data_IF_900443477416
#
_entry.id   IF_900443477416
#
_cell.length_a   1.000
_cell.length_b   1.000
_cell.length_c   1.000
_cell.angle_alpha   90.00
_cell.angle_beta   90.00
_cell.angle_gamma   90.00
#
_symmetry.space_group_name_H-M   'P 1'
#
loop_
_entity.id
_entity.type
_entity.pdbx_description
1 polymer ?
#
# COMPACT_ATOMS: atom_id res chain seq x y z
N UNK A 1 7.52 13.43 6.72
CA UNK A 1 5.97 14.00 6.24
C UNK A 1 5.63 15.39 6.15
N UNK A 2 5.45 15.79 4.52
CA UNK A 2 5.21 17.15 4.90
C UNK A 2 3.58 17.31 5.00
N UNK A 3 2.82 18.81 5.51
CA UNK A 3 1.65 19.45 5.61
C UNK A 3 0.34 18.65 4.81
N UNK A 4 0.84 17.98 3.07
CA UNK A 4 -0.30 17.03 2.85
C UNK A 4 -0.34 16.08 2.96
N UNK A 5 0.61 15.50 2.80
CA UNK A 5 0.68 13.60 3.54
C UNK A 5 0.38 13.51 4.85
N UNK A 6 0.44 14.66 5.44
CA UNK A 6 0.00 14.42 7.16
C UNK A 6 -1.64 14.87 6.90
N UNK A 7 -2.22 15.94 6.40
CA UNK A 7 -3.49 15.74 5.77
C UNK A 7 -4.18 14.55 5.17
N UNK A 8 -3.75 13.95 4.38
CA UNK A 8 -3.58 13.08 3.77
C UNK A 8 -3.85 11.98 4.70
N UNK A 9 -3.24 11.53 5.50
CA UNK A 9 -3.72 10.30 5.88
C UNK A 9 -4.50 10.44 7.72
N UNK A 10 -4.78 11.69 8.19
CA UNK A 10 -5.34 12.30 8.74
C UNK A 10 -6.98 11.76 7.96
N UNK A 11 -7.29 12.47 6.80
CA UNK A 11 -8.66 12.14 6.25
C UNK A 11 -9.03 10.67 5.94
N UNK A 12 -7.73 9.96 5.75
CA UNK A 12 -7.85 8.61 5.25
C UNK A 12 -8.31 8.15 6.93
N UNK A 13 -7.58 7.90 8.06
CA UNK A 13 -8.08 7.77 9.24
C UNK A 13 -9.56 8.13 9.79
N UNK A 14 -9.88 9.79 9.41
CA UNK A 14 -11.15 10.12 9.80
C UNK A 14 -12.29 9.04 9.04
N UNK A 15 -12.13 8.74 7.64
CA UNK A 15 -12.62 8.38 6.70
C UNK A 15 -13.12 6.79 6.93
N UNK A 16 -11.88 6.39 6.76
CA UNK A 16 -11.67 4.61 7.14
C UNK A 16 -12.26 3.80 8.60
N UNK A 17 -11.78 4.76 9.88
CA UNK A 17 -11.30 4.48 10.92
C UNK A 17 -12.29 5.02 12.04
N UNK A 18 -12.90 6.25 11.51
CA UNK A 18 -13.81 6.76 12.44
C UNK A 18 -12.99 7.53 13.43
N UNK A 19 -12.09 7.67 13.16
CA UNK A 19 -11.61 8.61 14.42
C UNK A 19 -11.29 10.37 14.31
N UNK A 20 -11.19 11.15 15.38
CA UNK A 20 -11.44 12.46 15.44
C UNK A 20 -10.29 13.29 15.26
N UNK A 21 -10.08 13.65 14.13
CA UNK A 21 -8.48 14.61 13.66
C UNK A 21 -8.65 15.68 13.51
N UNK A 22 -7.93 16.52 13.82
CA UNK A 22 -7.71 18.12 13.41
C UNK A 22 -7.10 18.29 11.98
N UNK A 23 -7.64 19.00 11.30
CA UNK A 23 -7.09 19.20 9.38
C UNK A 23 -5.96 20.23 9.97
N UNK A 24 -5.07 20.11 9.24
CA UNK A 24 -3.98 21.52 9.66
C UNK A 24 -4.22 22.56 7.93
N UNK A 25 -4.06 23.87 8.54
CA UNK A 25 -4.89 25.02 7.48
C UNK A 25 -3.86 24.42 5.98
N UNK A 26 -4.64 24.49 4.85
CA UNK A 26 -3.86 24.11 3.18
C UNK A 26 -4.01 25.36 2.66
N UNK A 27 -3.56 25.84 1.79
CA UNK A 27 -4.16 26.86 0.47
C UNK A 27 -4.72 25.51 -0.70
N UNK A 28 -4.98 26.40 -1.29
CA UNK A 28 -5.90 25.92 -2.22
C UNK A 28 -5.19 24.66 -3.52
N UNK A 29 -4.24 25.08 -3.68
CA UNK A 29 -2.95 24.60 -3.91
C UNK A 29 -2.47 23.21 -3.65
N UNK A 30 -2.63 23.35 -2.34
CA UNK A 30 -2.34 21.95 -1.72
C UNK A 30 -3.34 21.19 -1.59
N UNK A 31 -4.59 21.74 -1.80
CA UNK A 31 -6.07 20.94 -1.46
C UNK A 31 -5.94 20.15 -2.74
N UNK A 32 -5.38 20.88 -4.35
CA UNK A 32 -5.34 20.18 -5.12
C UNK A 32 -4.38 18.74 -5.30
N UNK A 33 -2.81 19.43 -5.10
CA UNK A 33 -1.89 17.92 -4.65
C UNK A 33 -2.08 16.98 -3.94
N UNK A 34 -3.32 17.01 -2.82
CA UNK A 34 -3.84 16.15 -1.91
C UNK A 34 -5.11 15.62 -2.57
N UNK A 35 -5.88 16.02 -3.40
CA UNK A 35 -7.15 15.32 -4.35
C UNK A 35 -5.53 14.95 -4.92
N UNK A 36 -5.16 15.15 -5.85
CA UNK A 36 -4.48 14.65 -7.18
C UNK A 36 -3.60 12.70 -6.27
N UNK A 37 -3.14 13.25 -5.12
CA UNK A 37 -2.70 12.09 -4.38
C UNK A 37 -3.12 11.00 -4.10
N UNK A 38 -5.10 11.36 -3.82
CA UNK A 38 -5.81 10.33 -3.26
C UNK A 38 -6.60 9.33 -4.19
N UNK A 39 -6.13 10.16 -5.54
CA UNK A 39 -7.02 9.34 -6.70
C UNK A 39 -5.80 8.49 -7.20
N UNK A 40 -4.29 8.84 -6.90
CA UNK A 40 -3.71 8.20 -7.39
C UNK A 40 -3.19 7.08 -6.11
N UNK A 41 -2.94 7.06 -5.05
CA UNK A 41 -3.35 6.05 -3.76
C UNK A 41 -4.61 5.12 -4.22
N UNK A 42 -5.82 5.50 -4.99
CA UNK A 42 -7.11 4.83 -4.98
C UNK A 42 -7.77 5.14 -3.50
N UNK A 43 -7.95 6.04 -2.90
CA UNK A 43 -8.23 6.51 -1.32
C UNK A 43 -9.33 7.20 -1.72
N UNK A 44 -9.81 7.78 -2.37
CA UNK A 44 -11.11 8.61 -3.02
C UNK A 44 -11.89 8.38 -2.20
N UNK A 45 -12.92 7.28 -1.81
CA UNK A 45 -14.28 7.25 -1.12
C UNK A 45 -13.71 7.38 0.14
N UNK A 46 -12.95 7.01 0.87
CA UNK A 46 -12.05 7.30 2.37
C UNK A 46 -12.07 8.51 2.70
N UNK A 47 -10.81 9.09 1.78
CA UNK A 47 -10.82 10.93 1.99
C UNK A 47 -11.81 11.50 1.90
N UNK A 48 -12.63 11.32 1.43
CA UNK A 48 -13.95 11.60 0.82
C UNK A 48 -14.92 12.04 2.30
N UNK A 49 -15.10 10.62 2.85
CA UNK A 49 -15.72 10.54 3.96
C UNK A 49 -15.06 11.29 5.51
N UNK A 50 -14.05 11.13 4.99
CA UNK A 50 -12.71 12.04 6.37
C UNK A 50 -13.22 13.64 6.13
N UNK A 51 -13.21 14.04 4.97
CA UNK A 51 -13.74 15.48 4.30
C UNK A 51 -15.15 15.98 4.75
N UNK A 52 -16.21 14.97 4.93
CA UNK A 52 -17.27 15.13 5.07
C UNK A 52 -17.68 15.28 6.73
N UNK A 53 -16.81 14.37 7.69
CA UNK A 53 -16.76 14.00 9.23
C UNK A 53 -15.89 15.77 9.98
N UNK A 54 -15.24 15.52 8.71
CA UNK A 54 -14.01 17.06 9.18
C UNK A 54 -15.04 18.82 8.77
N UNK A 55 -15.70 18.52 8.30
CA UNK A 55 -16.81 19.57 7.41
C UNK A 55 -16.60 21.12 8.08
N UNK A 56 -17.27 20.77 9.32
CA UNK A 56 -17.41 22.04 10.67
C UNK A 56 -15.80 22.12 10.96
N UNK A 57 -14.96 22.11 10.76
CA UNK A 57 -13.89 22.42 11.37
C UNK A 57 -13.18 23.59 10.89
N UNK A 58 -12.57 24.48 11.25
CA UNK A 58 -12.54 25.86 11.06
C UNK A 58 -11.43 25.95 9.77
N UNK A 59 -10.62 25.04 10.24
CA UNK A 59 -9.33 25.12 8.87
C UNK A 59 -9.77 24.45 8.02
N UNK A 60 -10.83 23.29 7.78
CA UNK A 60 -11.39 23.25 6.45
C UNK A 60 -11.93 24.27 5.88
N UNK A 61 -11.62 24.77 5.04
CA UNK A 61 -12.35 25.71 3.93
C UNK A 61 -12.42 25.42 2.42
N UNK A 62 -13.22 24.30 2.26
CA UNK A 62 -13.21 23.74 0.69
C UNK A 62 -14.44 25.00 0.03
N UNK A 63 -14.05 24.83 -1.59
CA UNK A 63 -14.98 26.03 -1.90
C UNK A 63 -15.74 24.88 -2.58
N UNK A 64 -17.37 25.70 -3.26
CA UNK A 64 -18.52 24.43 -3.75
C UNK A 64 -17.61 23.67 -4.80
N UNK A 65 -17.19 24.84 -5.57
CA UNK A 65 -16.29 23.60 -6.88
C UNK A 65 -15.70 22.42 -6.26
N UNK A 66 -14.47 22.13 -5.43
CA UNK A 66 -13.94 21.41 -5.15
C UNK A 66 -14.74 20.11 -4.50
N UNK A 67 -15.82 21.15 -3.60
CA UNK A 67 -16.86 19.94 -2.86
C UNK A 67 -17.46 18.66 -4.03
N UNK A 68 -18.11 19.44 -5.03
CA UNK A 68 -18.26 19.29 -6.29
C UNK A 68 -17.35 17.81 -6.60
N UNK A 69 -16.29 18.65 -7.32
CA UNK A 69 -15.33 17.60 -7.43
C UNK A 69 -14.98 16.06 -6.85
N UNK A 70 -14.79 16.32 -5.64
CA UNK A 70 -14.65 15.35 -4.23
C UNK A 70 -16.03 14.41 -4.65
N UNK A 71 -17.12 14.71 -4.58
CA UNK A 71 -18.36 14.07 -4.88
C UNK A 71 -18.35 13.11 -6.50
N UNK A 72 -17.81 13.79 -7.48
CA UNK A 72 -17.59 13.25 -8.43
C UNK A 72 -16.72 11.83 -8.35
N UNK A 73 -15.36 12.35 -7.99
CA UNK A 73 -14.62 10.70 -7.58
C UNK A 73 -14.63 10.51 -7.57
N UNK A 74 -15.70 10.72 -5.76
CA UNK A 74 -16.14 9.32 -4.78
C UNK A 74 -16.72 8.36 -5.88
N UNK A 75 -17.76 9.01 -6.64
CA UNK A 75 -18.91 8.37 -7.35
C UNK A 75 -18.17 7.47 -8.66
N UNK A 76 -17.45 8.05 -9.28
CA UNK A 76 -16.33 7.80 -9.87
C UNK A 76 -16.10 6.52 -9.68
N UNK A 77 -14.75 6.55 -9.02
CA UNK A 77 -14.46 5.40 -7.87
C UNK A 77 -15.29 4.43 -7.36
N UNK A 78 -16.35 4.63 -7.09
CA UNK A 78 -17.48 3.48 -6.13
C UNK A 78 -18.03 2.49 -7.54
N UNK A 79 -17.61 3.39 -8.81
CA UNK A 79 -18.17 2.82 -10.12
C UNK A 79 -17.90 1.65 -10.31
N UNK A 80 -15.98 2.06 -10.46
CA UNK A 80 -15.07 1.44 -10.69
C UNK A 80 -15.06 0.24 -10.03
N UNK A 81 -15.34 0.44 -8.40
CA UNK A 81 -15.13 -0.84 -7.59
C UNK A 81 -16.06 -1.82 -7.99
N UNK A 82 -17.47 -1.12 -7.75
CA UNK A 82 -18.37 -1.93 -8.30
C UNK A 82 -18.22 -3.15 -9.82
N UNK A 83 -17.51 -2.13 -10.77
CA UNK A 83 -17.16 -2.81 -12.42
C UNK A 83 -15.92 -4.10 -12.09
N UNK A 84 -15.39 -3.81 -10.96
CA UNK A 84 -13.79 -4.11 -10.97
C UNK A 84 -13.90 -5.83 -9.67
N UNK A 85 -15.05 -5.90 -9.68
CA UNK A 85 -15.12 -7.50 -8.87
C UNK A 85 -14.51 -8.50 -9.50
N UNK A 86 -13.45 -8.14 -11.22
CA UNK A 86 -13.22 -9.16 -12.43
C UNK A 86 -11.79 -9.03 -12.55
N UNK A 87 -10.62 -7.80 -12.28
CA UNK A 87 -9.65 -7.54 -12.54
C UNK A 87 -8.38 -8.57 -11.88
N UNK A 88 -8.20 -9.96 -11.87
CA UNK A 88 -6.94 -10.56 -12.58
C UNK A 88 -5.82 -10.03 -12.37
N UNK A 89 -5.42 -8.77 -11.74
CA UNK A 89 -4.07 -8.25 -12.07
C UNK A 89 -2.94 -8.20 -10.70
N UNK A 90 -3.58 -8.49 -9.42
CA UNK A 90 -2.95 -9.32 -8.41
C UNK A 90 -3.42 -10.28 -7.73
N UNK A 91 -3.20 -11.42 -8.21
CA UNK A 91 -3.30 -12.50 -7.98
C UNK A 91 -2.67 -12.64 -6.50
N UNK A 92 -3.43 -12.64 -5.21
CA UNK A 92 -2.10 -12.61 -4.32
C UNK A 92 -2.00 -14.44 -3.82
N UNK A 93 -3.01 -15.32 -4.68
CA UNK A 93 -2.91 -16.94 -4.89
C UNK A 93 -1.50 -17.26 -5.74
N UNK A 94 -0.25 -16.69 -6.28
CA UNK A 94 0.87 -17.06 -6.40
C UNK A 94 2.24 -16.56 -6.19
N UNK A 95 3.19 -17.12 -5.73
CA UNK A 95 4.26 -16.60 -5.39
C UNK A 95 5.53 -17.02 -6.40
N UNK A 96 6.06 -16.16 -6.65
CA UNK A 96 7.34 -16.58 -8.30
C UNK A 96 8.05 -17.58 -7.91
N UNK A 97 8.54 -17.95 -5.99
CA UNK A 97 9.29 -18.90 -5.68
C UNK A 97 8.25 -20.14 -5.51
N UNK A 98 8.83 -21.02 -6.71
CA UNK A 98 8.27 -22.23 -6.42
C UNK A 98 7.95 -23.06 -5.62
N UNK A 99 8.99 -22.98 -4.89
CA UNK A 99 8.36 -23.99 -3.57
C UNK A 99 7.99 -23.12 -2.37
N UNK A 100 7.88 -22.26 -2.19
CA UNK A 100 7.40 -21.35 -1.30
C UNK A 100 5.71 -21.32 -1.91
N UNK A 101 5.71 -20.73 -3.23
CA UNK A 101 4.35 -21.09 -4.31
C UNK A 101 3.98 -22.22 -3.82
N UNK A 102 4.09 -24.11 -3.46
CA UNK A 102 3.44 -24.86 -3.46
C UNK A 102 3.15 -24.96 -2.33
N UNK A 103 3.73 -24.47 -1.38
CA UNK A 103 3.54 -24.13 0.12
C UNK A 103 2.27 -23.32 0.50
N UNK A 104 2.08 -22.08 -0.22
CA UNK A 104 0.84 -21.16 -0.23
C UNK A 104 -0.18 -21.82 -1.10
N UNK A 105 -0.09 -22.81 -2.19
CA UNK A 105 -1.06 -23.51 -2.75
C UNK A 105 -1.54 -24.47 -1.46
N UNK A 106 -1.07 -25.03 -1.12
CA UNK A 106 -0.74 -26.43 -0.30
C UNK A 106 -1.89 -25.71 1.01
N UNK A 107 -1.72 -24.22 1.30
CA UNK A 107 -2.69 -23.57 2.45
C UNK A 107 -4.06 -23.40 1.65
N UNK A 108 -4.36 -23.08 0.69
CA UNK A 108 -4.99 -22.36 -0.36
C UNK A 108 -6.08 -23.47 -0.38
N UNK A 109 -5.69 -24.45 -1.33
CA UNK A 109 -6.19 -25.82 -1.26
C UNK A 109 -6.80 -26.55 -0.05
N UNK A 110 -5.98 -26.28 0.83
CA UNK A 110 -6.42 -26.99 2.35
C UNK A 110 -8.30 -26.85 2.57
N UNK A 111 -9.17 -27.64 2.36
CA UNK A 111 -10.99 -27.29 2.62
C UNK A 111 -10.86 -26.97 3.70
N UNK A 112 -9.71 -27.53 4.82
CA UNK A 112 -10.34 -27.50 6.17
C UNK A 112 -9.74 -26.17 6.76
N UNK A 113 -9.09 -25.69 6.00
CA UNK A 113 -7.87 -24.49 6.80
C UNK A 113 -9.25 -23.24 7.12
N UNK A 114 -8.81 -22.29 7.72
CA UNK A 114 -9.58 -21.03 8.22
C UNK A 114 -9.46 -20.06 7.37
N UNK A 115 -11.10 -19.58 6.62
CA UNK A 115 -11.07 -18.95 5.58
C UNK A 115 -11.19 -17.44 5.93
N UNK A 116 -11.43 -17.31 7.28
CA UNK A 116 -10.82 -15.72 7.41
C UNK A 116 -9.14 -15.56 7.69
N UNK A 117 -8.75 -16.69 7.92
CA UNK A 117 -7.10 -16.67 7.93
C UNK A 117 -6.96 -16.25 6.87
N UNK A 118 -7.45 -17.14 5.89
CA UNK A 118 -6.96 -17.41 4.41
C UNK A 118 -6.69 -16.07 3.64
N UNK A 119 -7.81 -15.11 4.02
CA UNK A 119 -7.96 -13.91 3.22
C UNK A 119 -7.52 -13.14 4.06
N UNK A 120 -6.95 -13.35 5.36
CA UNK A 120 -5.61 -12.17 5.73
C UNK A 120 -4.59 -12.40 5.56
N UNK A 121 -4.33 -13.96 4.82
CA UNK A 121 -3.16 -14.34 4.02
C UNK A 121 -3.10 -13.66 2.84
N UNK A 122 -3.80 -13.73 2.08
CA UNK A 122 -3.95 -13.01 0.72
C UNK A 122 -3.73 -11.46 0.51
N UNK A 123 -4.52 -10.72 1.68
CA UNK A 123 -4.34 -9.70 1.96
C UNK A 123 -2.83 -9.46 2.13
N UNK A 124 -2.19 -10.04 3.20
CA UNK A 124 -0.73 -9.43 3.02
C UNK A 124 0.03 -9.43 1.97
N UNK A 125 -0.41 -10.51 1.46
CA UNK A 125 0.85 -10.97 0.23
C UNK A 125 0.23 -10.19 -0.79
N UNK A 126 -0.78 -9.87 -1.32
CA UNK A 126 -1.27 -8.36 -2.51
C UNK A 126 -0.36 -7.36 -1.63
N UNK A 127 -0.72 -7.22 -0.38
CA UNK A 127 0.28 -6.00 0.03
C UNK A 127 1.93 -5.83 -0.30
N UNK A 128 2.52 -6.74 -0.07
CA UNK A 128 3.96 -7.13 -0.02
C UNK A 128 4.24 -7.29 -1.57
N UNK A 129 3.74 -8.21 -2.75
CA UNK A 129 3.79 -7.78 -3.86
C UNK A 129 3.70 -6.02 -4.34
N UNK A 130 2.46 -5.54 -3.77
CA UNK A 130 2.97 -3.73 -4.54
C UNK A 130 3.69 -3.22 -4.06
N UNK A 131 4.08 -3.10 -2.43
CA UNK A 131 5.10 -2.84 -2.04
C UNK A 131 7.21 -2.94 -3.29
N UNK A 132 6.61 -4.17 -3.29
CA UNK A 132 8.17 -5.09 -4.11
C UNK A 132 7.91 -4.37 -5.82
N UNK A 133 6.92 -3.78 -5.80
CA UNK A 133 6.76 -3.24 -7.59
C UNK A 133 5.82 -2.16 -7.85
N UNK A 134 5.74 -1.29 -6.70
CA UNK A 134 4.73 -0.20 -7.15
C UNK A 134 5.30 1.16 -5.81
N UNK A 135 5.43 0.39 -4.94
CA UNK A 135 6.01 1.43 -3.57
C UNK A 135 4.68 1.26 -2.73
N UNK A 136 4.10 2.68 -1.68
CA UNK A 136 3.23 2.28 -0.78
C UNK A 136 1.73 1.99 -0.87
N UNK A 137 1.35 0.38 -0.53
CA UNK A 137 0.06 0.34 -0.78
C UNK A 137 -0.82 0.88 -0.38
N UNK A 138 -0.82 2.03 0.19
CA UNK A 138 -2.70 2.82 0.75
C UNK A 138 -3.41 2.23 0.57
N UNK A 139 -4.80 2.22 -0.51
CA UNK A 139 -5.65 1.47 -0.57
C UNK A 139 -5.80 -0.19 0.19
N UNK A 140 -4.37 -0.69 -0.28
CA UNK A 140 -4.35 -2.21 0.48
C UNK A 140 -4.11 -2.36 2.24
N UNK A 141 -3.66 -0.99 2.45
CA UNK A 141 -3.37 -0.93 3.42
C UNK A 141 -4.40 -0.68 4.95
N UNK A 142 -5.48 0.20 3.95
CA UNK A 142 -6.72 0.61 4.58
C UNK A 142 -7.59 -0.77 4.31
N UNK A 143 -7.66 -1.64 3.33
CA UNK A 143 -8.48 -3.05 3.47
C UNK A 143 -7.90 -3.59 4.42
N UNK A 144 -6.17 -4.16 4.79
CA UNK A 144 -6.22 -4.56 6.02
C UNK A 144 -6.92 -3.63 7.62
N UNK A 145 -6.16 -2.77 7.39
CA UNK A 145 -6.62 -1.85 8.93
C UNK A 145 -8.39 -2.40 9.03
N UNK A 146 -9.25 -2.06 7.98
CA UNK A 146 -10.13 -2.70 8.24
C UNK A 146 -11.15 -4.27 8.06
N UNK A 147 -9.98 -4.94 7.78
CA UNK A 147 -10.26 -6.21 7.45
C UNK A 147 -10.09 -6.88 9.42
N UNK A 148 -9.12 -6.25 9.84
CA UNK A 148 -8.42 -6.44 11.19
C UNK A 148 -9.50 -5.73 12.29
N UNK A 149 -10.09 -4.58 11.79
CA UNK A 149 -11.19 -4.28 12.38
C UNK A 149 -12.61 -4.76 12.80
N UNK A 150 -13.24 -5.98 11.46
CA UNK A 150 -14.15 -6.32 11.59
C UNK A 150 -14.29 -7.41 11.52
N UNK A 151 -12.97 -8.76 11.17
CA UNK A 151 -12.94 -10.07 10.82
C UNK A 151 -11.62 -10.06 11.93
N UNK A 152 -10.87 -9.12 12.05
CA UNK A 152 -9.61 -9.87 13.03
C UNK A 152 -9.46 -10.65 14.09
N UNK A 153 -10.77 -10.58 15.22
CA UNK A 153 -10.98 -11.55 16.10
C UNK A 153 -11.35 -12.66 15.66
N UNK A 154 -11.88 -13.16 14.68
CA UNK A 154 -12.31 -14.13 13.82
C UNK A 154 -10.81 -15.25 13.33
N UNK A 155 -9.81 -14.46 13.40
CA UNK A 155 -8.61 -15.10 13.08
C UNK A 155 -8.17 -16.25 13.88
N UNK A 156 -7.57 -17.13 12.98
CA UNK A 156 -7.18 -18.11 14.04
C UNK A 156 -5.70 -17.86 13.80
N UNK A 157 -4.97 -17.18 15.10
CA UNK A 157 -4.05 -16.14 15.09
C UNK A 157 -2.59 -17.16 15.27
N UNK A 158 -2.78 -18.50 15.42
CA UNK A 158 -1.87 -19.24 15.49
C UNK A 158 -1.71 -20.23 14.64
N UNK A 159 -2.58 -20.33 13.71
CA UNK A 159 -2.40 -21.24 12.12
C UNK A 159 -1.70 -19.90 11.51
N UNK A 160 -2.48 -18.74 11.42
CA UNK A 160 -1.98 -17.67 10.58
C UNK A 160 -0.59 -17.37 10.97
N UNK A 161 0.25 -17.33 11.86
CA UNK A 161 1.49 -17.07 12.24
C UNK A 161 2.20 -18.18 11.64
N UNK A 162 2.00 -19.22 11.95
CA UNK A 162 2.63 -20.94 11.37
C UNK A 162 2.76 -21.16 9.70
N UNK A 163 1.54 -19.73 9.39
CA UNK A 163 1.49 -19.71 7.48
C UNK A 163 3.08 -18.74 7.00
N UNK A 164 2.58 -17.31 7.58
CA UNK A 164 3.48 -16.68 8.16
C UNK A 164 4.99 -17.04 8.27
N UNK A 165 5.12 -17.66 9.23
CA UNK A 165 6.43 -17.96 9.40
C UNK A 165 7.27 -19.32 8.20
N UNK A 166 6.35 -20.56 7.96
CA UNK A 166 6.58 -21.04 6.55
C UNK A 166 6.60 -20.79 5.22
N UNK A 167 5.93 -19.51 4.82
CA UNK A 167 6.23 -18.31 3.80
C UNK A 167 7.14 -17.46 4.15
N UNK A 168 8.28 -17.41 5.21
CA UNK A 168 9.16 -16.71 5.33
C UNK A 168 8.44 -15.02 5.41
N UNK A 169 7.47 -14.84 5.36
CA UNK A 169 6.81 -13.67 5.30
C UNK A 169 6.59 -12.90 6.76
N UNK A 170 7.32 -12.97 7.60
CA UNK A 170 7.24 -12.32 9.12
C UNK A 170 7.85 -11.14 9.21
N UNK A 171 9.03 -10.96 8.54
CA UNK A 171 9.54 -9.94 8.29
C UNK A 171 8.43 -8.19 7.52
N UNK A 172 7.91 -8.91 6.48
CA UNK A 172 7.03 -8.21 5.66
C UNK A 172 5.37 -8.01 6.69
N UNK A 173 5.02 -9.00 6.95
CA UNK A 173 4.11 -8.38 8.04
C UNK A 173 4.20 -7.84 8.99
N UNK A 174 4.89 -7.87 9.67
CA UNK A 174 5.99 -7.28 11.05
C UNK A 174 5.98 -5.31 10.27
N UNK A 175 6.30 -5.27 9.14
CA UNK A 175 6.18 -4.04 8.48
C UNK A 175 4.85 -3.89 8.00
N UNK A 176 4.20 -3.88 7.93
CA UNK A 176 2.98 -4.16 7.19
C UNK A 176 2.38 -3.37 8.69
N UNK A 177 2.21 -4.53 9.79
CA UNK A 177 1.87 -3.89 10.94
C UNK A 177 2.15 -2.54 11.28
N UNK A 178 3.68 -2.56 11.58
CA UNK A 178 4.52 -1.26 11.84
C UNK A 178 3.89 -0.13 11.00
N UNK A 179 3.23 0.17 9.76
CA UNK A 179 2.62 0.82 8.86
C UNK A 179 1.08 0.92 9.14
N UNK A 180 0.82 -0.05 9.78
CA UNK A 180 -0.62 0.08 10.35
C UNK A 180 -1.16 0.75 11.34
N UNK A 181 0.47 1.37 12.30
CA UNK A 181 0.26 1.70 13.68
C UNK A 181 0.65 3.17 12.82
N UNK A 182 2.10 3.68 12.21
CA UNK A 182 2.46 4.37 12.45
C UNK A 182 1.65 5.97 11.20
N UNK A 183 0.92 5.09 10.10
CA UNK A 183 0.23 5.45 8.96
C UNK A 183 -1.31 6.01 9.73
N UNK A 184 -1.58 4.61 10.04
CA UNK A 184 -3.24 4.49 10.23
C UNK A 184 -3.74 4.67 12.51
N UNK A 185 -2.47 4.96 12.31
CA UNK A 185 -2.71 4.98 14.25
C UNK A 185 -3.25 4.18 14.88
N UNK A 186 -3.08 2.70 14.52
CA UNK A 186 -3.18 1.59 15.03
C UNK A 186 -2.86 1.34 16.37
N UNK A 187 -3.09 1.02 17.11
CA UNK A 187 -2.53 0.37 18.35
C UNK A 187 -1.56 -0.84 18.42
N UNK A 188 -0.81 -1.13 19.00
CA UNK A 188 -0.07 -2.25 18.68
C UNK A 188 -0.68 -3.83 19.10
N UNK A 189 -1.27 -3.60 20.33
CA UNK A 189 -2.48 -4.58 20.72
C UNK A 189 -3.42 -4.92 19.43
N UNK A 190 -3.88 -4.09 19.03
CA UNK A 190 -4.57 -4.30 17.66
C UNK A 190 -4.48 -5.07 16.79
N UNK A 191 -2.73 -5.26 16.47
CA UNK A 191 -2.46 -5.85 15.36
C UNK A 191 -1.71 -6.92 15.94
N UNK A 192 -2.25 -8.66 15.92
CA UNK A 192 -1.85 -9.20 16.62
C UNK A 192 -0.77 -10.21 16.21
N UNK A 193 -0.16 -9.53 14.67
CA UNK A 193 1.12 -10.49 14.23
C UNK A 193 2.40 -9.57 14.34
N UNK A 194 2.05 -7.89 15.09
CA UNK A 194 3.32 -7.42 15.71
C UNK A 194 3.83 -7.79 16.33
N UNK A 195 5.85 -8.07 16.31
CA UNK A 195 6.06 -8.19 17.69
C UNK A 195 6.74 -6.73 18.47
N UNK A 196 7.09 -7.09 19.36
CA UNK A 196 7.32 -5.62 20.29
C UNK A 196 8.38 -5.35 19.79
N UNK A 197 9.32 -5.82 18.62
CA UNK A 197 10.53 -5.16 18.61
C UNK A 197 10.26 -3.62 17.42
N UNK A 198 10.74 -2.71 18.05
CA UNK A 198 10.41 -1.30 17.61
C UNK A 198 11.57 -1.60 16.28
N UNK A 199 11.22 -1.54 15.09
CA UNK A 199 11.72 -0.73 13.76
C UNK A 199 12.20 1.08 14.21
N UNK A 200 13.23 1.25 14.27
CA UNK A 200 13.68 2.71 14.22
C UNK A 200 13.70 3.79 13.07
N UNK A 201 13.52 2.73 12.13
CA UNK A 201 13.64 3.48 10.29
C UNK A 201 12.40 3.44 9.63
N UNK A 202 11.12 3.07 10.50
CA UNK A 202 10.15 2.60 9.47
C UNK A 202 9.63 4.23 9.29
N UNK A 203 9.94 5.52 10.04
CA UNK A 203 9.22 6.56 9.18
C UNK A 203 9.98 7.11 7.71
N UNK A 204 11.05 6.16 8.10
CA UNK A 204 12.80 6.86 6.51
C UNK A 204 11.55 5.93 5.57
N UNK A 205 11.72 4.55 6.08
CA UNK A 205 11.29 3.59 5.29
C UNK A 205 9.65 3.96 4.31
N UNK A 206 8.68 4.74 5.36
CA UNK A 206 7.45 4.85 4.97
C UNK A 206 7.31 5.87 3.80
N UNK A 207 8.19 7.25 4.37
CA UNK A 207 8.54 8.31 3.19
C UNK A 207 9.32 7.76 2.12
N UNK A 208 10.36 7.15 1.91
CA UNK A 208 10.82 6.76 0.83
C UNK A 208 9.77 5.89 0.07
N UNK A 209 9.18 4.58 0.40
CA UNK A 209 7.81 3.99 -0.20
C UNK A 209 6.87 5.69 -0.76
N UNK A 210 6.55 6.46 -0.14
CA UNK A 210 5.37 7.21 -0.36
C UNK A 210 5.77 8.08 -1.60
N UNK A 211 7.38 8.42 -1.49
CA UNK A 211 8.32 9.14 -1.98
C UNK A 211 8.16 8.40 -3.57
N UNK A 212 8.89 7.17 -3.72
CA UNK A 212 8.80 6.33 -5.03
C UNK A 212 7.52 6.20 -5.83
N UNK A 213 6.25 5.89 -5.05
CA UNK A 213 5.02 5.98 -5.52
C UNK A 213 4.87 7.47 -6.45
N UNK A 214 4.49 8.77 -5.64
CA UNK A 214 4.62 9.70 -6.15
C UNK A 214 5.48 10.06 -7.50
N UNK A 215 6.75 9.74 -7.56
CA UNK A 215 7.74 10.05 -8.34
C UNK A 215 7.38 9.31 -9.36
N UNK A 216 7.31 8.06 -9.53
CA UNK A 216 6.25 7.66 -10.64
C UNK A 216 5.35 7.97 -11.58
N UNK A 217 4.75 8.85 -10.60
CA UNK A 217 3.11 9.30 -11.01
C UNK A 217 3.15 10.66 -12.06
N UNK A 218 4.60 11.35 -11.49
CA UNK A 218 5.38 12.76 -12.21
C UNK A 218 5.17 12.52 -13.12
N UNK A 219 5.71 11.51 -13.77
CA UNK A 219 6.07 11.35 -15.08
C UNK A 219 4.77 11.03 -15.96
N UNK A 220 3.87 10.86 -15.31
CA UNK A 220 2.16 10.24 -16.04
C UNK A 220 1.73 11.52 -16.23
N UNK A 221 1.59 12.25 -15.46
CA UNK A 221 0.86 13.71 -14.64
C UNK A 221 1.62 14.55 -15.95
N UNK A 222 2.60 14.84 -16.35
CA UNK A 222 3.83 15.70 -17.25
C UNK A 222 3.24 14.91 -18.73
N UNK A 223 2.83 13.84 -19.28
CA UNK A 223 2.36 13.38 -20.60
C UNK A 223 1.11 13.65 -21.03
N UNK A 224 -0.15 13.78 -19.92
CA UNK A 224 -1.51 14.49 -20.15
C UNK A 224 -1.53 15.75 -20.92
N UNK A 225 -0.07 16.78 -21.22
CA UNK A 225 -0.32 17.45 -22.32
C UNK A 225 0.88 17.48 -23.55
N UNK A 226 0.00 17.48 -24.75
CA UNK A 226 0.98 17.66 -26.06
C UNK A 226 1.00 16.13 -26.57
N UNK A 227 -0.12 15.77 -27.62
CA UNK A 227 0.35 14.39 -28.82
C UNK A 227 1.73 13.53 -28.50
N UNK A 228 1.78 12.78 -27.67
CA UNK A 228 2.05 11.41 -28.50
C UNK A 228 2.00 10.41 -27.59
N UNK A 229 0.95 9.79 -28.15
CA UNK A 229 1.08 8.03 -28.25
C UNK A 229 2.30 7.52 -28.72
N UNK A 230 2.49 6.39 -27.81
CA UNK A 230 4.10 5.66 -27.24
C UNK A 230 5.46 6.73 -27.26
N UNK A 231 5.43 6.14 -25.48
CA UNK A 231 6.79 6.71 -25.29
C UNK A 231 7.84 5.35 -24.69
N UNK A 232 8.54 4.64 -25.25
CA UNK A 232 9.65 4.01 -24.79
C UNK A 232 10.25 3.79 -23.78
N UNK A 233 9.47 3.57 -22.31
CA UNK A 233 10.24 3.66 -21.36
C UNK A 233 11.74 2.84 -21.34
N UNK A 234 13.37 3.84 -21.02
CA UNK A 234 14.46 3.09 -21.40
C UNK A 234 15.15 3.91 -20.15
N UNK A 235 14.25 4.08 -18.64
CA UNK A 235 15.20 4.39 -17.92
C UNK A 235 15.29 3.29 -16.75
N UNK A 236 15.20 2.20 -17.18
CA UNK A 236 16.10 0.92 -16.44
C UNK A 236 17.11 1.44 -15.54
N UNK A 237 17.70 2.53 -15.48
CA UNK A 237 19.16 2.43 -14.73
C UNK A 237 19.02 3.73 -13.94
N UNK A 238 17.71 4.15 -14.02
CA UNK A 238 17.29 5.59 -12.56
C UNK A 238 16.15 4.25 -11.66
N UNK A 239 15.40 3.36 -11.94
CA UNK A 239 14.99 2.32 -11.45
C UNK A 239 15.90 1.41 -10.47
N UNK A 240 17.18 1.19 -11.25
CA UNK A 240 18.47 0.15 -10.89
C UNK A 240 19.14 1.39 -9.63
N UNK A 241 19.21 2.12 -8.93
CA UNK A 241 20.49 2.86 -8.58
C UNK A 241 19.35 3.27 -7.24
N UNK A 242 17.72 3.46 -7.33
CA UNK A 242 16.85 3.57 -6.44
C UNK A 242 16.45 2.23 -5.69
N UNK A 243 16.53 1.16 -6.20
CA UNK A 243 16.64 -0.30 -6.00
C UNK A 243 17.85 -0.78 -5.53
N UNK A 244 18.92 -0.38 -5.50
CA UNK A 244 20.30 -0.51 -5.10
C UNK A 244 20.79 0.14 -4.21
N UNK A 245 19.68 1.36 -3.83
CA UNK A 245 19.65 2.02 -2.02
C UNK A 245 19.08 0.91 -1.75
N UNK A 246 17.27 0.70 -2.00
CA UNK A 246 16.59 -0.43 -1.69
C UNK A 246 17.54 -1.65 -1.01
N UNK A 247 18.70 -1.54 -1.47
CA UNK A 247 19.42 -2.84 -0.48
C UNK A 247 19.57 -2.80 0.80
N UNK A 248 19.19 -1.38 1.54
CA UNK A 248 18.79 -1.57 3.35
C UNK A 248 17.21 -2.74 3.37
N UNK A 249 16.53 -2.41 2.95
CA UNK A 249 15.38 -3.36 2.84
C UNK A 249 15.69 -5.08 2.95
N UNK A 250 17.01 -5.41 2.52
CA UNK A 250 17.73 -6.32 2.25
C UNK A 250 17.31 -7.48 3.08
N UNK A 251 16.73 -6.88 4.94
CA UNK A 251 16.67 -7.07 6.05
C UNK A 251 15.49 -7.56 6.63
N UNK A 252 14.26 -7.49 5.25
CA UNK A 252 12.48 -7.31 5.55
C UNK A 252 12.46 -8.54 4.81
N UNK A 253 13.44 -9.23 3.93
CA UNK A 253 12.62 -9.50 2.70
C UNK A 253 12.12 -11.05 3.30
N UNK A 254 11.19 -12.13 3.40
CA UNK A 254 11.18 -13.45 3.21
C UNK A 254 12.27 -13.71 2.35
N UNK A 255 12.83 -14.58 2.60
CA UNK A 255 13.94 -15.65 1.34
C UNK A 255 12.91 -15.77 -0.05
N UNK A 256 11.48 -15.47 0.41
CA UNK A 256 11.06 -15.57 -1.07
C UNK A 256 11.65 -15.21 -2.46
N UNK A 257 12.50 -13.89 -2.50
CA UNK A 257 12.55 -12.99 -3.64
C UNK A 257 13.84 -13.38 -4.63
N UNK A 258 14.08 -14.69 -4.72
CA UNK A 258 16.09 -14.76 -5.13
C UNK A 258 16.22 -15.85 -5.83
N UNK A 259 15.41 -16.24 -6.56
CA UNK A 259 15.43 -17.83 -7.85
C UNK A 259 15.53 -16.76 -9.47
N UNK A 260 14.38 -16.76 -9.96
CA UNK A 260 14.57 -15.77 -11.21
C UNK A 260 14.61 -14.67 -11.53
N UNK A 261 14.43 -14.03 -10.27
CA UNK A 261 14.18 -12.53 -10.94
C UNK A 261 16.31 -11.78 -10.30
N UNK A 262 16.53 -12.70 -9.50
CA UNK A 262 17.70 -12.39 -9.43
C UNK A 262 19.03 -13.24 -10.20
N UNK A 263 18.25 -13.87 -10.59
CA UNK A 263 19.52 -15.01 -11.65
C UNK A 263 19.60 -13.87 -12.98
N UNK A 264 18.46 -13.27 -13.25
CA UNK A 264 18.17 -12.22 -14.84
C UNK A 264 19.15 -10.84 -13.74
N UNK A 265 18.84 -10.30 -12.59
CA UNK A 265 19.26 -9.53 -11.62
C UNK A 265 21.56 -9.25 -12.38
N UNK A 266 21.46 -10.77 -11.04
CA UNK A 266 23.26 -11.06 -11.42
C UNK A 266 23.57 -11.11 -12.68
N UNK A 267 23.30 -11.73 -14.14
CA UNK A 267 23.08 -11.87 -15.43
C UNK A 267 23.03 -10.51 -15.75
N UNK A 268 22.72 -9.41 -15.58
CA UNK A 268 22.82 -8.25 -15.97
C UNK A 268 24.21 -6.91 -15.30
N UNK A 269 24.59 -7.88 -14.14
CA UNK A 269 25.83 -7.23 -13.22
C UNK A 269 27.07 -7.82 -14.52
N UNK A 270 26.74 -8.82 -14.98
CA UNK A 270 28.23 -9.33 -15.56
C UNK A 270 28.25 -8.32 -16.78
N UNK A 271 27.37 -7.85 -17.47
CA UNK A 271 27.88 -6.81 -18.32
C UNK A 271 27.81 -5.64 -18.40
N UNK A 272 28.57 -5.04 -17.04
CA UNK A 272 28.72 -3.72 -16.66
C UNK A 272 29.84 -4.05 -16.41
N UNK A 273 30.88 -5.20 -15.64
CA UNK A 273 32.08 -5.13 -15.60
C UNK A 273 33.13 -5.93 -16.70
N UNK A 274 32.61 -5.39 -17.86
CA UNK A 274 33.05 -5.58 -19.42
C UNK A 274 32.92 -4.01 -20.09
#
# INVERSE_FOLDING_TARGET
MNIIQRNFFRLIRSGAFNTTEHIEPMSVYKWERLMQLTIMHQVVPYVYEGLQRCKNQFFLKQTDYQWREWLKLKQDAERMINDDEGDEFLRADHLTNPLLNRQLQNILDDEHSDTISRKLLLLILRIVRHILNEGMPVSQLVELGRFLQNEGDHVDKDVFRKWISKLKLSQMCQLEGEFLVLLFGFKKDDVFFLEDKQNKHIEEIAQELIDFTNTRSQDWYFSQDSDSIFVHNSNTTAMFSHVKRSARYFRYYPSESLTNFFASFVHSLSHIEE
#
